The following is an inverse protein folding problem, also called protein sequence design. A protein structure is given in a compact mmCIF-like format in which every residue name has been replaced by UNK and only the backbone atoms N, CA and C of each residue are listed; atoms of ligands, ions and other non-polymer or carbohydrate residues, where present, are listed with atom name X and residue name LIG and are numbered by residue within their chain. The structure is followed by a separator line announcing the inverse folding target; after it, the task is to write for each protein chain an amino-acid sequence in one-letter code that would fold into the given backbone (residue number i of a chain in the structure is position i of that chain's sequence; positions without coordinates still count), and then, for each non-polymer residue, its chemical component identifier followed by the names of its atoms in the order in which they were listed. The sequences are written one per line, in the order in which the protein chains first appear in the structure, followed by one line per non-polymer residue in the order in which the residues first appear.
data_IF_137194763102
#
_entry.id   IF_137194763102
#
_cell.length_a   1.000
_cell.length_b   1.000
_cell.length_c   1.000
_cell.angle_alpha   90.00
_cell.angle_beta   90.00
_cell.angle_gamma   90.00
#
_symmetry.space_group_name_H-M   'P 1'
#
loop_
_entity.id
_entity.type
_entity.pdbx_description
1 polymer ?
#
# COMPACT_ATOMS: atom_id res chain seq x y z
N UNK A 1 9.13 13.75 -0.57
CA UNK A 1 8.26 12.51 0.62
C UNK A 1 8.66 12.88 1.99
N UNK A 2 7.97 12.29 2.87
CA UNK A 2 7.79 12.42 4.15
C UNK A 2 7.48 11.02 4.97
N UNK A 3 8.63 11.11 5.93
CA UNK A 3 8.10 9.93 7.19
C UNK A 3 7.12 9.77 7.68
N UNK A 4 6.60 8.45 8.13
CA UNK A 4 4.87 8.36 8.95
C UNK A 4 4.83 7.29 9.48
N UNK A 5 4.50 7.42 10.88
CA UNK A 5 4.61 5.74 11.87
C UNK A 5 3.22 5.66 11.68
N UNK A 6 3.40 4.00 10.90
CA UNK A 6 1.84 3.59 11.04
C UNK A 6 1.82 2.61 11.05
N UNK A 7 0.95 2.15 12.34
CA UNK A 7 0.73 0.48 12.48
C UNK A 7 0.37 -0.67 11.65
N UNK A 8 1.35 -1.65 11.84
CA UNK A 8 1.59 -2.62 11.00
C UNK A 8 -0.01 -3.75 10.85
N UNK A 9 -0.67 -3.50 10.00
CA UNK A 9 -2.05 -4.31 10.07
C UNK A 9 -1.97 -5.90 10.03
N UNK A 10 -0.89 -6.37 10.47
CA UNK A 10 -0.24 -7.68 10.59
C UNK A 10 -0.44 -7.93 12.40
N UNK A 11 0.91 -7.58 12.92
CA UNK A 11 1.04 -7.89 14.10
C UNK A 11 0.63 -6.28 14.95
N UNK A 12 0.49 -5.38 14.79
CA UNK A 12 0.00 -4.22 15.55
C UNK A 12 1.69 -3.66 16.19
N UNK A 13 2.75 -3.78 15.53
CA UNK A 13 3.81 -3.25 15.46
C UNK A 13 3.84 -1.69 14.65
N UNK A 14 3.93 -1.36 15.00
CA UNK A 14 4.02 0.55 14.86
C UNK A 14 5.63 0.37 13.96
N UNK A 15 5.46 1.16 12.95
CA UNK A 15 6.57 1.09 11.73
C UNK A 15 6.61 2.23 10.99
N UNK A 16 7.80 2.77 11.14
CA UNK A 16 8.01 4.28 10.40
C UNK A 16 8.55 4.45 8.77
N UNK A 17 7.36 4.63 8.34
CA UNK A 17 7.40 4.49 6.36
C UNK A 17 7.64 5.48 5.48
N UNK A 18 7.96 5.52 4.19
CA UNK A 18 8.87 6.93 3.66
C UNK A 18 7.35 6.67 2.37
N UNK A 19 6.36 8.03 2.35
CA UNK A 19 5.75 8.36 1.86
C UNK A 19 6.03 9.46 0.38
N UNK A 20 5.80 8.96 -0.55
CA UNK A 20 5.49 10.06 -1.49
C UNK A 20 4.52 11.24 -1.09
N UNK A 21 4.48 12.05 -2.10
CA UNK A 21 3.59 13.61 -1.96
C UNK A 21 2.40 13.54 -3.09
N UNK A 22 2.87 12.39 -4.18
CA UNK A 22 1.63 11.97 -4.88
C UNK A 22 0.60 11.65 -4.60
N UNK A 23 0.12 11.03 -2.96
CA UNK A 23 -1.04 10.21 -3.02
C UNK A 23 -1.00 9.20 -3.16
N UNK A 24 -0.46 8.52 -4.16
CA UNK A 24 -0.53 7.23 -4.65
C UNK A 24 -0.01 6.38 -3.38
N UNK A 25 -0.77 4.87 -3.61
CA UNK A 25 -0.54 3.62 -2.50
C UNK A 25 1.07 3.27 -2.46
N UNK A 26 1.56 3.09 -2.02
CA UNK A 26 3.01 2.17 -1.71
C UNK A 26 3.21 1.19 -0.82
N UNK A 27 3.54 -0.35 -1.29
CA UNK A 27 3.79 -0.95 -0.63
C UNK A 27 5.30 -1.02 0.27
N UNK A 28 5.05 -1.16 1.87
CA UNK A 28 5.91 -1.11 2.90
C UNK A 28 6.08 -2.85 3.47
N UNK A 29 7.18 -3.07 4.19
CA UNK A 29 7.61 -3.97 4.65
C UNK A 29 7.58 -3.75 6.47
N UNK A 30 7.07 -4.87 6.50
CA UNK A 30 7.06 -4.51 8.36
C UNK A 30 8.32 -5.47 8.98
N UNK A 31 9.28 -4.61 9.18
CA UNK A 31 10.59 -5.24 10.12
C UNK A 31 9.98 -6.23 11.17
N UNK A 32 9.04 -5.97 11.73
CA UNK A 32 8.90 -7.56 12.99
C UNK A 32 7.87 -8.46 12.38
N UNK A 33 7.28 -8.66 11.69
CA UNK A 33 6.45 -9.98 11.06
C UNK A 33 6.65 -10.01 9.58
N UNK A 34 7.59 -9.46 8.59
CA UNK A 34 8.04 -9.44 7.26
C UNK A 34 6.77 -9.17 6.38
N UNK A 35 5.74 -9.11 6.87
CA UNK A 35 4.67 -8.63 5.84
C UNK A 35 4.31 -7.74 5.01
N UNK A 36 3.83 -7.25 3.82
CA UNK A 36 3.72 -6.54 3.14
C UNK A 36 2.35 -5.79 3.24
N UNK A 37 2.37 -4.61 2.90
CA UNK A 37 1.13 -3.84 3.36
C UNK A 37 0.88 -2.89 3.15
N UNK A 38 0.12 -1.79 2.32
CA UNK A 38 -0.19 -0.47 1.66
C UNK A 38 -0.55 0.50 2.55
N UNK A 39 0.35 1.21 1.95
CA UNK A 39 -0.24 2.85 2.84
C UNK A 39 -0.33 3.68 1.85
N UNK A 40 -1.41 4.39 1.68
CA UNK A 40 -2.08 5.35 1.00
C UNK A 40 -2.33 6.43 2.06
N UNK A 41 -1.73 7.74 1.13
CA UNK A 41 -2.26 8.96 2.04
C UNK A 41 -3.56 9.38 1.24
N UNK A 42 -4.87 9.72 2.43
CA UNK A 42 -6.51 9.93 2.11
C UNK A 42 -5.80 11.49 2.64
N UNK A 43 -7.44 11.64 2.04
CA UNK A 43 -7.91 13.07 2.95
C UNK A 43 -8.30 13.27 3.93
N UNK A 44 -8.31 12.44 4.91
CA UNK A 44 -8.32 12.45 6.55
C UNK A 44 -7.02 11.48 7.35
N UNK A 45 -5.73 11.64 6.00
CA UNK A 45 -4.83 10.94 6.59
C UNK A 45 -4.16 9.81 5.94
N UNK A 46 -3.34 8.80 6.85
CA UNK A 46 -2.90 7.98 6.49
C UNK A 46 -4.21 6.64 6.63
N UNK A 47 -4.04 6.09 5.17
CA UNK A 47 -4.75 4.75 5.24
C UNK A 47 -3.59 3.41 5.67
N UNK A 48 -4.14 2.70 5.89
CA UNK A 48 -3.23 1.00 6.22
C UNK A 48 -4.06 0.10 5.85
N UNK A 49 -3.20 -0.58 4.72
CA UNK A 49 -4.49 -1.99 4.24
C UNK A 49 -3.41 -2.75 4.17
N UNK A 50 -4.05 -4.14 4.22
CA UNK A 50 -3.41 -5.56 3.66
C UNK A 50 -3.73 -5.47 2.74
N UNK A 51 -2.43 -6.17 1.37
CA UNK A 51 -2.62 -6.39 0.27
C UNK A 51 -3.52 -7.06 -0.16
N UNK A 52 -4.43 -7.81 0.46
CA UNK A 52 -5.44 -8.79 0.08
C UNK A 52 -6.91 -7.99 0.23
N UNK A 53 -6.89 -7.14 0.95
CA UNK A 53 -7.75 -6.29 1.48
C UNK A 53 -7.91 -4.92 0.77
N UNK A 54 -6.66 -4.80 -0.33
CA UNK A 54 -7.18 -3.88 -1.16
C UNK A 54 -7.81 -3.53 -2.71
N UNK A 55 -8.72 -2.84 -2.59
CA UNK A 55 -9.36 -2.78 -3.70
C UNK A 55 -8.46 -2.68 -5.01
N UNK A 56 -8.35 -3.18 -5.99
CA UNK A 56 -7.60 -3.41 -6.79
C UNK A 56 -7.08 -1.73 -7.58
N UNK A 57 -7.67 -0.80 -7.49
CA UNK A 57 -7.11 0.53 -7.65
C UNK A 57 -6.35 0.66 -6.55
N UNK A 58 -6.52 0.51 -5.61
CA UNK A 58 -5.59 0.80 -4.33
C UNK A 58 -4.19 -0.25 -4.58
N UNK A 59 -4.05 -1.27 -5.11
CA UNK A 59 -3.11 -2.60 -5.05
C UNK A 59 -2.26 -2.14 -6.51
N UNK A 60 -1.02 -1.61 -6.50
CA UNK A 60 -0.39 -1.59 -7.44
C UNK A 60 -0.51 -2.67 -8.18
N UNK A 61 -0.38 -4.07 -7.47
CA UNK A 61 -0.20 -5.15 -8.02
C UNK A 61 -1.47 -5.54 -9.24
N UNK A 62 -2.31 -5.47 -8.41
CA UNK A 62 -3.55 -5.60 -8.94
C UNK A 62 -3.82 -4.54 -10.45
N UNK A 63 -3.52 -3.20 -10.36
CA UNK A 63 -3.51 -2.48 -11.26
C UNK A 63 -2.71 -2.82 -12.64
N UNK A 64 -1.72 -3.47 -12.64
CA UNK A 64 -1.12 -3.74 -13.51
C UNK A 64 -1.71 -5.25 -14.41
N UNK A 65 -2.52 -5.94 -13.79
CA UNK A 65 -3.67 -7.02 -14.72
C UNK A 65 -4.48 -6.13 -15.37
N UNK A 66 -5.05 -4.92 -15.15
CA UNK A 66 -6.07 -4.85 -16.29
C UNK A 66 -5.72 -4.29 -17.22
N UNK A 67 -4.25 -3.69 -17.25
CA UNK A 67 -3.39 -3.36 -18.71
C UNK A 67 -2.92 -4.07 -19.17
N UNK A 68 -2.33 -5.35 -18.95
CA UNK A 68 -2.48 -6.63 -19.68
C UNK A 68 -3.89 -7.79 -19.99
N UNK A 69 -4.44 -7.33 -19.92
CA UNK A 69 -6.22 -8.18 -20.61
C UNK A 69 -6.54 -6.93 -21.72
N UNK A 70 -5.55 -6.35 -22.31
CA UNK A 70 -6.10 -5.51 -23.95
C UNK A 70 -5.56 -6.58 -24.84
N UNK A 71 -6.07 -7.37 -25.78
CA UNK A 71 -5.94 -7.64 -27.33
C UNK A 71 -5.24 -8.48 -27.35
N UNK A 72 -5.05 -9.61 -27.81
CA UNK A 72 -4.73 -10.92 -29.19
C UNK A 72 -6.26 -11.55 -29.38
N UNK A 73 -6.27 -11.53 -30.87
CA UNK A 73 -7.70 -11.75 -31.65
C UNK A 73 -8.51 -13.12 -31.51
#
# INVERSE_FOLDING_TARGET
MSAVTVDCPYCRQSVTVTQGEDYAPQFHACPGCGKRFIVERGASGTKVMKEKEAPCMSNPECREIETSATCEE
#
